data_IF_846981472717
#
_entry.id   IF_846981472717
#
_cell.length_a   1.000
_cell.length_b   1.000
_cell.length_c   1.000
_cell.angle_alpha   90.00
_cell.angle_beta   90.00
_cell.angle_gamma   90.00
#
_symmetry.space_group_name_H-M   'P 1'
#
loop_
_entity.id
_entity.type
_entity.pdbx_description
1 polymer ?
#
# COMPACT_ATOMS: atom_id res chain seq x y z
N UNK A 1 25.24 15.75 -11.71
CA UNK A 1 24.78 14.52 -11.55
C UNK A 1 24.01 15.02 -10.47
N UNK A 2 23.03 15.45 -9.99
CA UNK A 2 22.76 15.45 -8.67
C UNK A 2 22.33 14.13 -7.72
N UNK A 3 22.73 13.37 -7.03
CA UNK A 3 22.22 12.44 -6.44
C UNK A 3 20.80 11.98 -5.91
N UNK A 4 19.96 11.27 -6.72
CA UNK A 4 18.81 11.43 -6.55
C UNK A 4 18.83 10.81 -5.27
N UNK A 5 18.62 11.38 -4.14
CA UNK A 5 18.31 11.20 -3.16
C UNK A 5 16.76 10.44 -2.55
N UNK A 6 16.62 8.90 -3.14
CA UNK A 6 15.34 8.04 -2.93
C UNK A 6 14.98 8.04 -1.56
N UNK A 7 14.33 8.90 -0.89
CA UNK A 7 13.28 9.12 0.23
C UNK A 7 12.83 8.28 -0.04
N UNK A 8 12.64 7.16 0.89
CA UNK A 8 11.64 5.87 0.65
C UNK A 8 10.62 6.57 1.16
N UNK A 9 9.07 6.68 1.11
CA UNK A 9 7.96 7.02 1.80
C UNK A 9 7.67 6.20 2.87
N UNK A 10 7.06 6.83 3.91
CA UNK A 10 6.61 6.22 5.17
C UNK A 10 5.41 5.54 5.03
N UNK A 11 4.70 4.49 5.53
CA UNK A 11 3.45 4.23 5.30
C UNK A 11 3.12 3.94 6.54
N UNK A 12 1.42 4.45 6.36
CA UNK A 12 0.40 4.96 7.82
C UNK A 12 -0.41 4.08 7.40
N UNK A 13 -1.26 3.25 8.26
CA UNK A 13 -2.78 3.11 8.07
C UNK A 13 -3.57 4.22 8.74
N UNK A 14 -4.80 4.83 7.76
CA UNK A 14 -5.99 5.39 8.12
C UNK A 14 -6.95 4.92 8.94
N UNK A 15 -6.94 5.74 9.91
CA UNK A 15 -7.93 5.48 11.48
C UNK A 15 -8.79 6.30 11.12
N UNK A 16 -9.81 5.73 11.31
CA UNK A 16 -11.62 5.63 11.38
C UNK A 16 -11.69 6.66 13.02
N UNK A 17 -11.97 8.07 12.56
CA UNK A 17 -11.97 9.06 14.47
C UNK A 17 -12.96 8.19 14.81
N UNK A 18 -13.93 7.93 14.27
CA UNK A 18 -15.25 7.61 15.33
C UNK A 18 -14.90 5.99 16.23
N UNK A 19 -14.42 5.67 15.41
CA UNK A 19 -14.48 3.63 15.82
C UNK A 19 -12.72 3.59 16.37
N UNK A 20 -12.30 4.19 16.28
CA UNK A 20 -10.68 4.06 16.33
C UNK A 20 -9.72 2.92 15.41
N UNK A 21 -10.55 2.63 15.08
CA UNK A 21 -9.80 1.65 13.94
C UNK A 21 -9.28 1.72 12.73
N UNK A 22 -8.23 0.80 12.61
CA UNK A 22 -7.57 0.92 11.56
C UNK A 22 -7.78 -0.15 10.84
N UNK A 23 -8.85 0.18 9.97
CA UNK A 23 -9.32 -1.14 8.80
C UNK A 23 -8.03 -1.96 7.66
N UNK A 24 -7.39 -1.47 6.88
CA UNK A 24 -6.46 -2.16 6.50
C UNK A 24 -5.65 -2.94 7.12
N UNK A 25 -5.07 -2.51 8.63
CA UNK A 25 -4.40 -3.09 9.28
C UNK A 25 -5.08 -4.34 10.26
N UNK A 26 -6.55 -4.01 10.44
CA UNK A 26 -7.02 -5.13 11.30
C UNK A 26 -7.50 -6.32 9.99
N UNK A 27 -7.50 -6.28 8.78
CA UNK A 27 -7.79 -6.59 7.86
C UNK A 27 -6.58 -7.89 7.73
N UNK A 28 -5.21 -6.73 7.57
CA UNK A 28 -3.89 -7.66 7.85
C UNK A 28 -3.43 -8.68 8.24
N UNK A 29 -3.94 -8.15 9.37
CA UNK A 29 -3.92 -9.19 11.20
C UNK A 29 -4.15 -10.71 10.83
N UNK A 30 -5.62 -10.27 10.29
CA UNK A 30 -6.40 -11.65 10.11
C UNK A 30 -6.13 -12.52 8.68
N UNK A 31 -5.35 -12.52 8.11
CA UNK A 31 -4.97 -12.91 6.94
C UNK A 31 -3.38 -14.54 7.54
N UNK A 32 -3.61 -15.53 6.56
CA UNK A 32 -2.71 -15.95 6.43
C UNK A 32 -1.05 -15.12 6.67
N UNK A 33 -0.26 -15.94 6.86
CA UNK A 33 1.08 -15.23 7.38
C UNK A 33 1.56 -15.03 5.69
N UNK A 34 1.53 -15.95 5.09
CA UNK A 34 2.11 -16.49 3.77
C UNK A 34 1.58 -15.20 2.59
N UNK A 35 0.02 -14.61 2.93
CA UNK A 35 -0.30 -13.95 2.21
C UNK A 35 -0.29 -12.35 2.57
N UNK A 36 -0.27 -12.38 3.86
CA UNK A 36 0.45 -11.14 4.68
C UNK A 36 1.54 -10.48 4.29
N UNK A 37 2.64 -11.72 4.42
CA UNK A 37 3.93 -11.63 3.41
C UNK A 37 3.95 -11.06 2.22
N UNK A 38 3.38 -11.68 1.71
CA UNK A 38 3.03 -10.91 -0.29
C UNK A 38 2.59 -9.62 -0.37
N UNK A 39 1.64 -9.45 0.69
CA UNK A 39 1.01 -7.76 0.39
C UNK A 39 1.83 -6.82 0.93
N UNK A 40 2.56 -6.94 2.03
CA UNK A 40 3.60 -6.60 2.80
C UNK A 40 5.04 -5.94 1.41
N UNK A 41 5.28 -7.36 0.75
CA UNK A 41 6.26 -7.07 -0.28
C UNK A 41 6.17 -5.95 -1.28
N UNK A 42 5.26 -6.06 -1.74
CA UNK A 42 4.41 -5.27 -2.47
C UNK A 42 3.79 -3.89 -2.16
N UNK A 43 3.01 -4.08 -1.04
CA UNK A 43 3.57 -2.59 -0.49
C UNK A 43 4.65 -1.52 -0.28
N UNK A 44 5.80 -2.28 0.16
CA UNK A 44 6.92 -2.56 0.33
C UNK A 44 7.80 -1.77 -1.18
N UNK A 45 6.83 -2.63 -2.09
CA UNK A 45 7.80 -2.23 -3.79
C UNK A 45 7.27 -0.48 -4.05
N UNK A 46 5.94 -0.30 -3.44
CA UNK A 46 5.47 1.08 -3.69
C UNK A 46 6.15 2.14 -2.91
N UNK A 47 6.84 1.99 -2.06
CA UNK A 47 7.30 2.33 -0.54
C UNK A 47 8.65 2.90 -1.48
N UNK A 48 9.60 1.96 -1.70
CA UNK A 48 10.90 2.23 -2.40
C UNK A 48 11.16 2.62 -4.17
N UNK A 49 10.22 2.45 -4.67
CA UNK A 49 9.69 2.73 -6.16
C UNK A 49 8.77 3.83 -6.63
N UNK A 50 7.49 4.23 -5.66
CA UNK A 50 6.77 5.11 -6.23
C UNK A 50 7.44 6.14 -6.78
N UNK A 51 6.95 6.72 -7.88
CA UNK A 51 5.87 5.95 -8.41
C UNK A 51 5.93 4.73 -9.25
N UNK A 52 4.93 3.74 -9.15
CA UNK A 52 4.92 2.54 -9.66
C UNK A 52 3.68 2.15 -10.77
N UNK A 53 3.36 1.91 -11.68
CA UNK A 53 2.52 1.12 -12.67
C UNK A 53 1.95 -0.18 -12.55
N UNK A 54 0.81 -0.79 -13.57
CA UNK A 54 0.73 -1.94 -13.80
C UNK A 54 2.03 -2.81 -13.88
N UNK A 55 1.71 -4.02 -13.33
CA UNK A 55 0.67 -4.68 -12.65
C UNK A 55 0.72 -4.28 -11.35
N UNK A 56 1.44 -4.16 -10.47
CA UNK A 56 1.84 -3.73 -8.77
C UNK A 56 0.22 -2.55 -8.47
N UNK A 57 0.58 -1.22 -9.21
CA UNK A 57 -0.05 -0.15 -9.27
C UNK A 57 -1.16 0.00 -10.37
N UNK A 58 -2.75 0.23 -9.97
CA UNK A 58 -3.14 0.81 -10.54
C UNK A 58 -4.00 1.87 -9.71
N UNK A 59 -4.37 3.50 -10.81
CA UNK A 59 -4.82 4.69 -10.74
C UNK A 59 -6.25 4.17 -10.83
N UNK A 60 -6.61 4.81 -9.86
CA UNK A 60 -8.32 4.67 -9.35
C UNK A 60 -9.23 6.11 -9.89
N UNK A 61 -8.46 7.32 -9.96
CA UNK A 61 -8.95 8.25 -10.01
C UNK A 61 -9.00 9.42 -9.04
N UNK A 62 -8.99 10.67 -9.18
CA UNK A 62 -9.50 11.33 -8.07
C UNK A 62 -8.06 11.32 -6.88
N UNK A 63 -6.82 10.87 -7.04
CA UNK A 63 -6.38 10.92 -6.34
C UNK A 63 -6.00 9.57 -5.37
N UNK A 64 -6.56 8.24 -6.01
CA UNK A 64 -6.31 7.09 -5.44
C UNK A 64 -6.11 6.10 -6.22
N UNK A 65 -5.20 5.68 -5.44
CA UNK A 65 -4.88 4.20 -6.48
C UNK A 65 -4.49 2.90 -5.22
N UNK A 66 -4.67 1.95 -5.83
CA UNK A 66 -4.46 0.40 -5.37
C UNK A 66 -3.34 -0.48 -5.22
N UNK A 67 -3.17 -1.03 -4.65
CA UNK A 67 -1.78 -2.28 -4.50
C UNK A 67 -2.54 -3.40 -4.90
N UNK A 68 -2.26 -3.91 -5.70
CA UNK A 68 -3.09 -5.60 -6.43
C UNK A 68 -1.54 -6.40 -6.29
N UNK A 69 -2.05 -6.93 -5.31
CA UNK A 69 -1.08 -8.49 -5.16
C UNK A 69 -2.06 -9.36 -5.46
N UNK A 70 -1.29 -10.52 -6.50
CA UNK A 70 -1.62 -11.78 -6.59
C UNK A 70 -1.80 -12.95 -5.80
N UNK A 71 -2.59 -13.37 -4.73
CA UNK A 71 -2.50 -14.44 -4.37
C UNK A 71 -2.36 -15.52 -5.07
N UNK A 72 -2.86 -17.25 -4.30
CA UNK A 72 -3.07 -18.31 -4.90
C UNK A 72 -4.34 -18.24 -5.40
N UNK A 73 -5.24 -17.67 -4.72
CA UNK A 73 -6.39 -17.83 -5.96
C UNK A 73 -7.50 -16.77 -5.62
N UNK A 74 -6.91 -15.75 -5.51
CA UNK A 74 -7.75 -14.18 -5.53
C UNK A 74 -6.75 -13.07 -5.80
N UNK A 75 -7.11 -11.70 -5.69
CA UNK A 75 -6.03 -10.71 -5.92
C UNK A 75 -6.51 -9.70 -4.69
N UNK A 76 -5.82 -9.53 -4.01
CA UNK A 76 -5.86 -8.59 -2.36
C UNK A 76 -5.57 -7.25 -3.44
N UNK A 77 -6.39 -6.30 -2.59
CA UNK A 77 -6.39 -4.58 -3.44
C UNK A 77 -6.62 -4.00 -2.06
N UNK A 78 -5.18 -3.39 -2.00
CA UNK A 78 -5.44 -2.26 -0.94
C UNK A 78 -5.29 -0.93 -1.54
N UNK A 79 -6.06 -0.11 -0.84
CA UNK A 79 -6.65 0.97 -1.63
C UNK A 79 -5.45 2.27 -0.80
N UNK A 80 -4.82 3.22 -1.60
CA UNK A 80 -4.23 4.00 -0.95
C UNK A 80 -3.99 5.59 -1.53
N UNK A 81 -3.19 6.38 -0.92
CA UNK A 81 -3.34 7.90 -1.70
C UNK A 81 -2.14 8.43 -0.85
N UNK A 82 -1.28 9.02 -1.50
CA UNK A 82 0.13 10.15 -1.43
C UNK A 82 -0.34 11.07 -0.74
N UNK A 83 0.38 11.53 0.44
CA UNK A 83 -0.32 12.91 1.35
C UNK A 83 1.55 13.17 2.01
N UNK A 84 1.66 14.33 1.95
CA UNK A 84 3.21 14.73 2.37
C UNK A 84 4.43 13.38 2.04
N UNK A 85 4.51 12.91 1.49
CA UNK A 85 5.27 12.20 1.14
C UNK A 85 4.91 10.40 2.26
N UNK A 86 3.83 10.28 2.42
CA UNK A 86 3.27 9.23 2.80
C UNK A 86 2.15 8.68 2.46
N UNK A 87 2.62 7.12 1.86
CA UNK A 87 1.51 6.17 1.46
C UNK A 87 0.43 6.06 2.64
N UNK A 88 -0.68 6.01 2.69
CA UNK A 88 -1.97 6.56 3.50
C UNK A 88 -2.70 4.75 3.13
N UNK A 89 -2.54 4.07 3.81
CA UNK A 89 -3.71 2.64 3.53
C UNK A 89 -4.76 3.00 4.18
#
# INVERSE_FOLDING_TARGET
>A
MSKINSQKLSVFFARNDQSGKEPVREWLKNLPQDEKKMIGEDIMAVQYGWPIGMPIVRNLGNGLWEVRTSLVNRIARVIFFIHNHKIVL
#
